data_IF_680076928101
#
_entry.id   IF_680076928101
#
_cell.length_a   1.000
_cell.length_b   1.000
_cell.length_c   1.000
_cell.angle_alpha   90.00
_cell.angle_beta   90.00
_cell.angle_gamma   90.00
#
_symmetry.space_group_name_H-M   'P 1'
#
loop_
_entity.id
_entity.type
_entity.pdbx_description
1 polymer ?
#
# COMPACT_ATOMS: atom_id res chain seq x y z
N UNK A 1 -15.53 -26.20 17.29
CA UNK A 1 -14.45 -25.36 17.65
C UNK A 1 -12.84 -24.84 17.12
N UNK A 2 -12.84 -26.00 16.28
CA UNK A 2 -11.21 -26.53 15.56
C UNK A 2 -11.06 -25.09 14.25
N UNK A 3 -12.18 -24.86 13.65
CA UNK A 3 -11.80 -23.86 12.39
C UNK A 3 -11.34 -22.49 12.90
N UNK A 4 -11.75 -21.75 13.78
CA UNK A 4 -11.26 -20.65 14.45
C UNK A 4 -10.11 -20.28 14.82
N UNK A 5 -9.48 -21.36 15.29
CA UNK A 5 -8.06 -21.00 15.63
C UNK A 5 -7.22 -21.50 14.27
N UNK A 6 -7.32 -21.96 13.45
CA UNK A 6 -6.85 -21.98 12.41
C UNK A 6 -6.75 -20.62 11.01
N UNK A 7 -8.34 -20.30 10.96
CA UNK A 7 -7.90 -18.79 10.83
C UNK A 7 -7.22 -17.87 11.27
N UNK A 8 -7.38 -17.76 12.84
CA UNK A 8 -6.26 -16.54 13.59
C UNK A 8 -5.02 -16.77 13.66
N UNK A 9 -4.28 -17.93 13.13
CA UNK A 9 -3.20 -18.62 12.96
C UNK A 9 -2.20 -18.26 11.46
N UNK A 10 -3.47 -18.60 10.35
CA UNK A 10 -3.04 -17.76 8.95
C UNK A 10 -2.87 -16.14 8.99
N UNK A 11 -3.79 -15.75 9.73
CA UNK A 11 -3.99 -13.91 9.66
C UNK A 11 -2.56 -13.64 10.74
N UNK A 12 -2.48 -14.34 11.89
CA UNK A 12 -1.24 -13.36 12.23
C UNK A 12 0.21 -13.67 11.42
N UNK A 13 0.49 -15.11 10.36
CA UNK A 13 1.34 -14.82 9.79
C UNK A 13 1.31 -14.04 8.21
N UNK A 14 -0.07 -12.95 8.25
CA UNK A 14 0.31 -12.45 7.46
C UNK A 14 0.18 -10.90 7.16
N UNK A 15 -0.17 -10.55 9.21
CA UNK A 15 -0.04 -9.31 9.37
C UNK A 15 1.63 -8.56 8.93
N UNK A 16 2.46 -9.50 9.23
CA UNK A 16 3.58 -9.34 9.25
C UNK A 16 4.09 -9.17 7.41
N UNK A 17 3.12 -9.04 6.95
CA UNK A 17 3.27 -8.65 5.05
C UNK A 17 3.15 -7.96 4.85
N UNK A 18 3.68 -6.70 4.05
CA UNK A 18 3.46 -5.82 3.53
C UNK A 18 2.15 -5.86 2.33
N UNK A 19 0.84 -4.81 2.67
CA UNK A 19 -0.21 -4.79 1.76
C UNK A 19 0.16 -4.82 0.27
N UNK A 20 -0.03 -4.43 -0.81
CA UNK A 20 0.35 -3.94 -2.29
C UNK A 20 -0.75 -4.53 -3.25
N UNK A 21 -1.16 -3.31 -3.92
CA UNK A 21 -2.38 -3.31 -4.90
C UNK A 21 -1.46 -3.07 -6.20
N UNK A 22 -1.72 -4.12 -7.25
CA UNK A 22 -1.61 -4.11 -8.75
C UNK A 22 -2.10 -2.84 -9.54
N UNK A 23 -1.30 -1.89 -9.82
CA UNK A 23 -2.04 -0.81 -10.53
C UNK A 23 -1.65 -0.90 -12.26
N UNK A 24 -0.52 -1.54 -12.83
CA UNK A 24 -0.20 -1.85 -14.23
C UNK A 24 0.30 -3.38 -13.92
N UNK A 25 0.24 -4.00 -15.27
CA UNK A 25 0.76 -4.95 -15.62
C UNK A 25 1.62 -4.84 -16.96
N UNK A 26 2.96 -5.06 -17.16
CA UNK A 26 4.03 -4.94 -18.17
C UNK A 26 4.31 -6.14 -18.62
N UNK A 27 3.97 -6.46 -19.81
CA UNK A 27 4.62 -7.85 -20.32
C UNK A 27 5.24 -7.88 -21.63
N UNK A 28 5.81 -6.62 -21.23
CA UNK A 28 7.16 -6.92 -22.26
C UNK A 28 8.57 -7.80 -22.26
N UNK A 29 9.28 -8.22 -23.44
CA UNK A 29 10.45 -9.39 -23.14
C UNK A 29 11.32 -9.16 -22.67
N UNK A 30 11.56 -7.95 -22.33
CA UNK A 30 12.65 -7.62 -21.29
C UNK A 30 12.65 -7.07 -20.19
N UNK A 31 11.09 -6.43 -19.81
CA UNK A 31 10.27 -6.43 -18.81
C UNK A 31 9.29 -6.63 -18.46
N UNK A 32 8.99 -8.04 -17.99
CA UNK A 32 7.57 -8.49 -17.55
C UNK A 32 7.46 -8.19 -15.81
N UNK A 33 6.91 -7.02 -15.36
CA UNK A 33 6.55 -6.58 -14.15
C UNK A 33 5.61 -6.00 -14.24
N UNK A 34 4.97 -6.21 -12.65
CA UNK A 34 3.97 -5.47 -12.40
C UNK A 34 4.29 -4.11 -11.83
N UNK A 35 3.81 -2.68 -12.04
CA UNK A 35 3.62 -2.00 -10.75
C UNK A 35 3.12 -2.22 -9.75
N UNK A 36 3.35 -2.03 -8.77
CA UNK A 36 2.37 -2.36 -7.34
C UNK A 36 2.58 -1.13 -6.62
N UNK A 37 1.01 -0.41 -6.02
CA UNK A 37 1.14 0.47 -5.21
C UNK A 37 1.45 -0.14 -3.74
N UNK A 38 1.83 0.77 -2.62
CA UNK A 38 1.65 0.60 -1.08
C UNK A 38 1.40 2.00 -0.55
N UNK A 39 0.36 1.42 0.70
CA UNK A 39 0.44 3.09 1.60
C UNK A 39 1.30 3.15 2.26
N UNK A 40 1.56 4.20 2.05
CA UNK A 40 2.89 4.58 3.51
C UNK A 40 2.10 5.84 4.16
N UNK A 41 2.65 6.29 5.22
CA UNK A 41 2.50 7.54 6.09
C UNK A 41 3.70 8.24 5.99
N UNK A 42 3.33 9.24 5.31
CA UNK A 42 4.94 10.49 4.83
C UNK A 42 4.99 11.40 5.76
N UNK A 43 5.74 12.33 5.88
CA UNK A 43 6.18 13.39 6.42
C UNK A 43 7.18 14.47 5.86
N UNK A 44 6.45 15.46 5.13
CA UNK A 44 7.71 16.24 4.06
C UNK A 44 8.36 17.95 4.68
N UNK A 45 7.60 17.96 5.46
CA UNK A 45 7.97 18.91 6.21
C UNK A 45 8.41 19.29 7.81
N UNK A 46 9.15 19.88 8.62
CA UNK A 46 9.18 19.46 9.58
C UNK A 46 8.18 19.66 11.13
N UNK A 47 7.93 18.77 11.65
CA UNK A 47 6.67 18.05 12.49
C UNK A 47 6.78 18.59 13.97
N UNK A 48 6.85 19.67 14.48
CA UNK A 48 6.93 19.34 15.63
C UNK A 48 6.15 18.41 16.68
N UNK A 49 6.21 18.31 18.36
CA UNK A 49 4.81 17.45 18.79
C UNK A 49 5.63 16.30 19.47
N UNK A 50 6.62 15.45 18.72
CA UNK A 50 6.62 14.67 18.56
C UNK A 50 7.55 14.02 19.78
N UNK A 51 7.82 12.79 20.17
CA UNK A 51 8.71 12.00 21.46
C UNK A 51 9.09 10.86 20.89
N UNK A 52 10.19 10.85 21.16
CA UNK A 52 10.71 9.05 21.45
C UNK A 52 10.87 8.34 22.98
N UNK A 53 10.12 7.71 23.21
CA UNK A 53 10.20 6.73 24.08
C UNK A 53 11.51 5.82 24.28
N UNK A 54 12.67 6.13 24.84
CA UNK A 54 14.01 5.55 24.80
C UNK A 54 14.06 4.70 26.17
N UNK A 55 13.71 3.31 26.56
CA UNK A 55 13.71 2.84 28.05
C UNK A 55 12.70 3.91 28.82
N UNK A 56 13.09 4.91 30.21
CA UNK A 56 12.12 5.16 30.76
C UNK A 56 12.74 6.83 30.50
N UNK A 57 13.09 7.24 29.23
CA UNK A 57 13.50 8.76 28.61
C UNK A 57 12.57 8.91 27.93
N UNK A 58 11.81 10.07 27.62
CA UNK A 58 11.08 10.74 26.85
C UNK A 58 11.83 12.03 25.91
N UNK A 59 12.53 12.02 24.82
CA UNK A 59 13.25 12.28 24.45
C UNK A 59 12.19 13.43 23.10
N UNK A 60 11.67 14.98 23.18
CA UNK A 60 11.20 15.31 21.87
C UNK A 60 12.29 15.43 21.21
N UNK A 61 11.71 15.85 19.74
CA UNK A 61 12.48 15.38 17.97
C UNK A 61 11.48 16.12 17.67
N UNK A 62 12.09 16.79 16.47
CA UNK A 62 12.09 17.24 14.87
C UNK A 62 11.44 16.37 14.30
N UNK A 63 10.11 15.82 13.64
CA UNK A 63 10.18 14.61 12.29
C UNK A 63 10.62 15.81 11.38
N UNK A 64 11.37 14.52 10.57
CA UNK A 64 11.48 15.18 9.06
C UNK A 64 11.50 14.28 8.20
N UNK A 65 11.13 13.83 6.98
CA UNK A 65 11.54 13.10 6.05
C UNK A 65 11.32 11.69 6.60
N UNK A 66 10.06 11.63 7.24
CA UNK A 66 9.41 9.91 7.37
C UNK A 66 8.95 9.31 6.37
N UNK A 67 9.12 8.67 6.39
CA UNK A 67 8.29 7.27 5.03
C UNK A 67 8.01 6.15 6.37
N UNK A 68 6.75 5.70 6.44
CA UNK A 68 6.32 4.62 7.27
C UNK A 68 5.38 3.97 7.06
N UNK A 69 6.01 2.41 6.34
CA UNK A 69 4.93 1.82 5.66
C UNK A 69 4.02 0.98 5.85
N UNK A 70 2.72 1.09 5.83
CA UNK A 70 1.42 0.72 6.47
C UNK A 70 1.31 -1.09 6.04
N UNK A 71 0.98 -1.84 6.76
CA UNK A 71 0.88 -2.82 7.28
C UNK A 71 -0.09 -3.32 7.24
N UNK A 72 -1.24 -3.04 8.45
CA UNK A 72 -2.39 -3.06 9.06
C UNK A 72 -3.37 -2.10 9.14
N UNK A 73 -4.86 -1.96 9.55
CA UNK A 73 -5.23 -1.08 10.13
C UNK A 73 -4.88 -0.97 11.65
N UNK A 74 -5.69 0.38 11.72
CA UNK A 74 -5.36 0.83 13.57
C UNK A 74 -5.85 -0.33 14.22
N UNK A 75 -7.05 -0.90 13.86
CA UNK A 75 -7.27 -2.26 14.64
C UNK A 75 -6.82 -3.67 14.72
N UNK A 76 -5.59 -3.19 13.61
CA UNK A 76 -4.51 -4.72 13.19
C UNK A 76 -5.29 -5.62 12.76
N UNK A 77 -4.50 -6.65 11.70
CA UNK A 77 -4.89 -7.78 10.85
C UNK A 77 -5.26 -6.92 9.34
N UNK A 78 -6.13 -7.40 8.65
CA UNK A 78 -6.27 -7.25 7.51
C UNK A 78 -7.34 -6.01 6.89
N UNK A 79 -7.14 -5.40 6.22
CA UNK A 79 -8.14 -3.79 5.34
C UNK A 79 -9.84 -5.24 4.59
N UNK A 80 -10.45 -5.52 5.43
CA UNK A 80 -11.67 -6.52 5.03
C UNK A 80 -12.59 -5.54 4.42
N UNK A 81 -12.55 -4.74 5.52
CA UNK A 81 -13.73 -4.01 4.85
C UNK A 81 -13.16 -2.34 3.85
N UNK A 82 -14.01 -1.67 3.72
CA UNK A 82 -14.03 -0.25 3.14
C UNK A 82 -13.68 0.71 4.71
N UNK A 83 -14.43 0.55 5.28
CA UNK A 83 -14.35 1.28 6.77
C UNK A 83 -13.18 1.48 7.07
N UNK A 84 -12.33 -0.15 7.29
CA UNK A 84 -10.99 0.02 7.67
C UNK A 84 -10.06 0.92 6.98
N UNK A 85 -10.06 0.86 5.80
CA UNK A 85 -9.78 1.95 4.87
C UNK A 85 -9.67 3.29 5.00
N UNK A 86 -11.07 3.71 5.46
CA UNK A 86 -11.70 4.73 5.43
C UNK A 86 -10.99 5.67 7.42
N UNK A 87 -11.25 4.79 8.22
CA UNK A 87 -10.87 4.95 9.11
C UNK A 87 -9.22 4.91 9.31
N UNK A 88 -8.41 4.43 8.42
CA UNK A 88 -6.77 4.78 8.47
C UNK A 88 -6.97 6.14 7.88
N UNK A 89 -7.13 6.66 6.82
CA UNK A 89 -6.95 7.99 6.39
C UNK A 89 -7.57 8.64 7.45
N UNK A 90 -8.53 8.53 7.64
CA UNK A 90 -9.50 9.74 8.66
C UNK A 90 -8.50 9.92 10.09
N UNK A 91 -8.28 8.40 10.30
CA UNK A 91 -7.59 8.75 12.01
C UNK A 91 -5.82 9.47 11.47
N UNK A 92 -5.17 9.30 10.89
CA UNK A 92 -3.96 9.41 10.33
C UNK A 92 -4.13 11.06 9.85
N UNK A 93 -5.10 11.49 9.27
CA UNK A 93 -4.86 13.01 8.48
C UNK A 93 -6.10 13.74 9.51
N UNK A 94 -6.75 13.72 10.38
CA UNK A 94 -7.52 14.02 11.00
C UNK A 94 -6.67 14.83 12.48
N UNK A 95 -5.91 13.89 13.12
CA UNK A 95 -5.15 13.91 14.23
C UNK A 95 -3.83 15.23 13.63
N UNK A 96 -3.87 14.86 12.47
CA UNK A 96 -2.63 15.15 12.04
C UNK A 96 -2.78 16.91 11.77
N UNK A 97 -2.10 18.05 12.92
CA UNK A 97 -2.02 18.96 12.46
C UNK A 97 -0.73 19.77 11.79
N UNK A 98 -0.01 18.70 11.36
CA UNK A 98 1.47 19.16 11.55
C UNK A 98 1.98 17.79 10.43
N UNK A 99 1.32 18.10 9.35
CA UNK A 99 2.57 17.87 8.05
C UNK A 99 2.62 16.40 7.95
N UNK A 100 1.83 15.57 8.61
CA UNK A 100 1.78 13.39 8.43
C UNK A 100 0.23 13.36 7.74
N UNK A 101 0.56 12.79 6.39
CA UNK A 101 -0.61 12.56 5.56
C UNK A 101 -0.57 10.71 5.10
N UNK A 102 -1.30 10.21 4.66
CA UNK A 102 -1.37 8.89 3.62
C UNK A 102 -0.58 9.01 2.32
N UNK A 103 -0.03 8.53 1.95
CA UNK A 103 0.63 8.44 0.26
C UNK A 103 0.66 7.27 -0.21
N UNK A 104 0.71 7.29 -1.34
CA UNK A 104 1.12 5.79 -1.98
C UNK A 104 2.00 6.01 -3.18
N UNK A 105 2.89 4.78 -2.68
CA UNK A 105 4.54 4.80 -3.41
C UNK A 105 4.27 3.53 -3.86
N UNK A 106 5.25 3.34 -5.42
CA UNK A 106 5.12 2.38 -6.36
C UNK A 106 6.22 1.70 -6.16
N UNK A 107 6.15 0.17 -6.46
CA UNK A 107 7.54 -0.52 -6.67
C UNK A 107 7.25 -1.39 -7.68
N UNK A 108 8.21 -1.71 -8.79
CA UNK A 108 8.24 -2.65 -9.38
C UNK A 108 8.16 -4.38 -9.49
N UNK A 109 7.24 -5.67 -9.53
CA UNK A 109 7.44 -7.29 -9.26
C UNK A 109 7.47 -7.52 -10.30
N UNK A 110 8.67 -8.55 -10.41
CA UNK A 110 8.18 -9.36 -11.14
C UNK A 110 6.72 -10.87 -11.20
N UNK A 111 5.91 -10.27 -12.81
CA UNK A 111 5.05 -11.05 -13.07
C UNK A 111 4.96 -12.46 -12.72
N UNK A 112 5.82 -12.83 -12.65
CA UNK A 112 6.01 -14.62 -12.17
C UNK A 112 6.20 -14.66 -10.85
N UNK A 113 5.81 -13.93 -9.83
CA UNK A 113 5.96 -13.91 -8.24
C UNK A 113 4.21 -13.67 -8.13
N UNK A 114 3.36 -13.59 -9.30
CA UNK A 114 2.45 -13.62 -8.83
C UNK A 114 1.76 -14.64 -9.05
N UNK A 115 0.45 -15.00 -9.06
CA UNK A 115 -0.98 -15.76 -9.40
C UNK A 115 -1.32 -15.68 -10.76
N UNK A 116 -1.14 -16.45 -11.78
CA UNK A 116 -2.04 -15.48 -13.18
C UNK A 116 -3.35 -15.46 -12.62
N UNK A 117 -4.28 -15.83 -12.04
CA UNK A 117 -5.41 -15.84 -12.34
C UNK A 117 -5.90 -14.83 -11.33
N UNK A 118 -5.39 -13.80 -10.36
CA UNK A 118 -5.64 -12.68 -10.32
C UNK A 118 -4.49 -11.40 -10.31
N UNK A 119 -3.63 -11.53 -11.58
CA UNK A 119 -2.79 -10.54 -12.15
C UNK A 119 -3.19 -10.06 -12.94
N UNK A 120 -4.06 -8.96 -12.13
CA UNK A 120 -4.89 -7.66 -12.83
C UNK A 120 -4.88 -6.31 -11.84
N UNK A 121 -5.15 -5.13 -12.51
CA UNK A 121 -5.08 -3.91 -11.75
C UNK A 121 -6.19 -4.34 -10.29
N UNK A 122 -6.28 -3.21 -9.47
CA UNK A 122 -6.84 -3.55 -8.21
C UNK A 122 -6.88 -4.33 -7.49
N UNK A 123 -5.61 -5.75 -8.10
CA UNK A 123 -5.53 -7.03 -7.05
C UNK A 123 -4.61 -6.49 -5.98
N UNK A 124 -4.97 -7.16 -5.25
CA UNK A 124 -4.30 -6.77 -3.22
C UNK A 124 -3.62 -8.08 -3.35
N UNK A 125 -2.73 -8.06 -2.74
CA UNK A 125 -1.42 -9.14 -2.99
C UNK A 125 -0.84 -8.58 -1.44
N UNK A 126 0.03 -10.17 -0.54
CA UNK A 126 0.85 -9.30 0.70
C UNK A 126 1.80 -9.84 0.10
N UNK A 127 2.92 -9.50 0.51
CA UNK A 127 4.43 -10.09 -0.40
C UNK A 127 5.18 -10.02 1.47
N UNK A 128 6.07 -11.02 1.50
CA UNK A 128 7.26 -11.21 2.59
C UNK A 128 7.95 -9.86 2.81
N UNK A 129 8.53 -8.90 3.45
CA UNK A 129 9.28 -8.32 4.08
C UNK A 129 10.37 -8.49 3.14
N UNK A 130 11.47 -9.61 2.91
CA UNK A 130 12.38 -9.61 2.05
C UNK A 130 12.64 -9.29 0.72
N UNK A 131 11.31 -9.76 -0.05
CA UNK A 131 10.45 -9.24 -1.54
C UNK A 131 10.76 -7.75 -1.48
N UNK A 132 9.54 -7.62 -0.49
CA UNK A 132 9.30 -5.76 -0.68
C UNK A 132 10.87 -5.23 -0.51
N UNK A 133 11.99 -5.71 0.47
CA UNK A 133 12.90 -4.77 0.59
C UNK A 133 13.37 -4.69 -1.07
N UNK A 134 13.83 -6.04 -1.55
CA UNK A 134 14.42 -6.36 -2.69
C UNK A 134 13.85 -5.49 -3.96
N UNK A 135 12.89 -5.65 -3.81
CA UNK A 135 12.21 -4.28 -4.93
C UNK A 135 12.16 -3.03 -4.33
N UNK A 136 12.37 -2.25 -3.05
CA UNK A 136 12.44 -1.32 -2.82
C UNK A 136 13.95 -0.80 -3.22
N UNK A 137 15.21 -1.80 -3.09
CA UNK A 137 16.29 -1.55 -2.96
C UNK A 137 16.29 -1.38 -5.06
N UNK A 138 15.72 -2.30 -5.53
CA UNK A 138 15.49 -1.92 -7.19
C UNK A 138 15.26 -0.86 -7.28
N UNK A 139 13.91 -0.23 -7.05
CA UNK A 139 13.17 1.30 -7.15
C UNK A 139 14.26 2.27 -6.94
N UNK A 140 15.00 1.70 -5.81
CA UNK A 140 16.19 2.86 -5.66
C UNK A 140 17.54 2.94 -6.26
N UNK A 141 17.39 2.13 -7.26
CA UNK A 141 19.20 1.76 -8.12
C UNK A 141 20.31 0.90 -7.49
N UNK A 142 19.32 0.89 -6.04
CA UNK A 142 20.62 -0.11 -5.63
C UNK A 142 20.82 -1.67 -5.87
N UNK A 143 19.91 -2.28 -6.15
CA UNK A 143 20.01 -3.41 -7.21
C UNK A 143 19.60 -3.41 -9.00
N UNK A 144 20.71 -3.85 -9.95
CA UNK A 144 20.30 -4.01 -11.28
C UNK A 144 19.05 -4.71 -11.80
N UNK A 145 18.43 -4.45 -12.83
CA UNK A 145 17.13 -5.65 -13.32
C UNK A 145 17.63 -6.84 -13.08
N UNK A 146 18.95 -7.48 -13.23
CA UNK A 146 19.28 -8.48 -13.75
C UNK A 146 19.48 -9.23 -12.15
N UNK A 147 20.46 -8.87 -11.06
CA UNK A 147 20.13 -9.06 -9.86
C UNK A 147 19.23 -8.98 -8.96
N UNK A 148 18.01 -8.04 -9.18
CA UNK A 148 16.65 -8.12 -8.84
C UNK A 148 16.09 -9.32 -8.78
N UNK A 149 15.82 -9.54 -10.33
CA UNK A 149 14.99 -10.71 -11.12
C UNK A 149 15.80 -12.22 -10.67
N UNK A 150 17.14 -11.90 -10.58
CA UNK A 150 18.16 -13.15 -10.26
C UNK A 150 17.48 -13.40 -8.67
N UNK A 151 17.77 -12.73 -8.04
CA UNK A 151 16.90 -13.21 -6.28
C UNK A 151 16.09 -13.52 -6.23
N UNK A 152 14.90 -12.85 -7.12
CA UNK A 152 13.25 -13.18 -6.91
C UNK A 152 13.15 -14.80 -7.05
N UNK A 153 14.16 -15.34 -8.49
CA UNK A 153 14.12 -16.67 -9.09
C UNK A 153 14.74 -17.40 -8.12
N UNK A 154 15.99 -16.82 -7.79
CA UNK A 154 17.01 -18.04 -6.46
C UNK A 154 16.27 -18.01 -5.34
N UNK A 155 15.53 -17.82 -4.66
CA UNK A 155 14.42 -17.58 -3.26
C UNK A 155 13.46 -17.95 -3.85
N UNK A 156 12.75 -18.14 -5.07
CA UNK A 156 11.72 -18.54 -5.24
C UNK A 156 10.40 -17.49 -4.44
N UNK A 157 10.65 -16.43 -4.06
CA UNK A 157 9.35 -15.76 -3.28
C UNK A 157 8.24 -15.70 -4.44
N UNK A 158 6.84 -15.88 -3.72
CA UNK A 158 5.70 -15.63 -3.81
C UNK A 158 4.89 -14.55 -3.32
N UNK A 159 3.98 -14.12 -4.12
CA UNK A 159 3.24 -12.77 -2.96
C UNK A 159 2.10 -14.01 -2.99
N UNK A 160 1.48 -13.21 -2.12
CA UNK A 160 0.08 -14.04 -1.49
C UNK A 160 -1.53 -13.41 -1.94
N UNK A 161 -1.93 -13.55 -2.81
CA UNK A 161 -3.30 -13.01 -2.99
C UNK A 161 -4.32 -12.85 -1.99
N UNK A 162 -5.06 -11.93 -1.79
CA UNK A 162 -5.62 -11.07 -0.29
C UNK A 162 -7.21 -11.20 -1.37
N UNK A 163 -8.06 -12.00 -1.24
CA UNK A 163 -9.35 -11.50 -1.90
C UNK A 163 -10.43 -10.80 -1.06
N UNK A 164 -10.25 -10.92 0.34
CA UNK A 164 -10.58 -9.64 1.32
C UNK A 164 -10.53 -8.79 0.72
N UNK A 165 -9.50 -8.44 0.90
CA UNK A 165 -8.37 -6.95 0.60
C UNK A 165 -8.97 -6.22 -0.46
N UNK A 166 -8.48 -7.03 -1.53
CA UNK A 166 -9.23 -6.68 -2.94
C UNK A 166 -10.44 -6.78 -3.07
N UNK A 167 -11.63 -6.87 -2.74
CA UNK A 167 -13.15 -6.78 -2.77
C UNK A 167 -13.03 -5.04 -1.74
N UNK A 168 -12.38 -5.58 -0.24
CA UNK A 168 -12.71 -4.28 0.20
C UNK A 168 -12.32 -2.67 -0.14
N UNK A 169 -10.86 -3.00 -0.87
CA UNK A 169 -10.35 -2.04 -1.78
C UNK A 169 -11.87 -1.23 -3.05
N UNK A 170 -12.21 -2.20 -3.45
CA UNK A 170 -12.49 -2.37 -4.78
C UNK A 170 -13.92 -1.44 -4.28
N UNK A 171 -14.45 -1.60 -3.29
CA UNK A 171 -15.64 -1.01 -2.85
C UNK A 171 -15.40 -0.11 -2.26
N UNK A 172 -14.36 0.34 -1.66
CA UNK A 172 -13.77 1.85 -1.39
C UNK A 172 -13.39 2.73 -2.08
N UNK A 173 -12.64 1.96 -3.23
CA UNK A 173 -12.47 3.32 -4.90
C UNK A 173 -13.90 3.55 -4.78
N UNK A 174 -15.01 2.25 -5.58
CA UNK A 174 -16.14 2.74 -6.08
C UNK A 174 -16.74 3.81 -5.20
N UNK A 175 -17.04 3.65 -3.67
CA UNK A 175 -17.35 4.86 -2.71
C UNK A 175 -17.19 6.06 -3.71
N UNK A 176 -15.64 6.62 -3.39
CA UNK A 176 -14.90 7.76 -3.54
C UNK A 176 -15.63 8.20 -5.23
N UNK A 177 -15.04 7.57 -6.01
CA UNK A 177 -15.80 7.64 -7.14
C UNK A 177 -16.91 8.19 -7.47
N UNK A 178 -18.04 7.62 -7.27
CA UNK A 178 -19.19 8.07 -6.75
C UNK A 178 -19.85 9.19 -6.27
N UNK A 179 -18.99 9.03 -4.99
CA UNK A 179 -19.14 10.86 -3.90
C UNK A 179 -18.23 11.60 -5.09
N UNK A 180 -17.38 11.41 -5.81
CA UNK A 180 -16.46 12.64 -6.75
C UNK A 180 -17.50 13.10 -7.84
N UNK A 181 -18.38 11.96 -8.12
CA UNK A 181 -19.35 12.12 -9.40
C UNK A 181 -20.64 13.17 -8.96
N UNK A 182 -20.91 13.01 -7.64
CA UNK A 182 -22.00 13.17 -7.34
C UNK A 182 -21.66 14.83 -6.74
N UNK A 183 -20.39 15.01 -6.46
CA UNK A 183 -20.18 16.57 -6.28
C UNK A 183 -19.72 17.62 -7.44
N UNK A 184 -19.35 16.33 -9.08
CA UNK A 184 -19.05 17.03 -9.62
C UNK A 184 -20.59 17.51 -10.57
N UNK A 185 -21.74 16.54 -10.79
CA UNK A 185 -22.62 16.95 -11.08
C UNK A 185 -23.67 17.86 -10.41
N UNK A 186 -23.16 18.31 -8.66
CA UNK A 186 -23.52 19.60 -8.44
C UNK A 186 -22.98 20.79 -8.11
N UNK A 187 -21.76 20.53 -8.93
CA UNK A 187 -20.82 22.02 -9.03
C UNK A 187 -20.73 21.73 -10.40
N UNK A 188 -21.34 22.59 -11.31
CA UNK A 188 -21.14 22.73 -13.19
C UNK A 188 -20.09 23.38 -13.36
N UNK A 189 -19.82 24.39 -12.45
CA UNK A 189 -18.10 25.68 -12.27
C UNK A 189 -17.07 24.49 -12.55
N UNK A 190 -17.22 23.28 -11.75
CA UNK A 190 -16.01 22.38 -12.11
C UNK A 190 -15.89 21.51 -13.31
N UNK A 191 -16.39 22.00 -14.05
CA UNK A 191 -16.18 21.37 -15.78
C UNK A 191 -14.79 22.22 -16.04
N UNK A 192 -14.05 21.30 -16.55
CA UNK A 192 -12.82 21.61 -17.41
C UNK A 192 -13.23 22.63 -18.62
N UNK A 193 -13.05 23.70 -18.52
CA UNK A 193 -13.56 24.24 -20.08
C UNK A 193 -12.34 23.24 -20.96
N UNK A 194 -13.16 22.75 -21.78
CA UNK A 194 -12.57 21.94 -23.27
C UNK A 194 -12.49 23.49 -23.87
N UNK A 195 -10.54 23.25 -24.05
CA UNK A 195 -10.09 24.75 -24.70
C UNK A 195 -10.80 24.18 -25.86
N UNK A 196 -11.48 24.86 -26.77
CA UNK A 196 -12.05 24.34 -28.19
C UNK A 196 -10.20 24.62 -29.03
N UNK A 197 -9.83 24.14 -30.17
CA UNK A 197 -8.99 24.28 -30.79
C UNK A 197 -8.58 25.95 -31.42
#
# INVERSE_FOLDING_TARGET
>A
MTDRNKLAAEDRGISERVPIVIDDVKRLKTFSMSRCIYFSIECDSPSPGWTLRIRNRKIPFLLVALSGIILEPIDGGLFRTPDKLEQLFENIEKDSDEGIYVDTNDLWIPNFIFDRKNLKPGSVYRVAFKLFKAAYDFRNQILSQQEYVGQCKKYGWKARYSASETKALGLWQKKHIDETKERHEKHPELTLRRQTK
#
